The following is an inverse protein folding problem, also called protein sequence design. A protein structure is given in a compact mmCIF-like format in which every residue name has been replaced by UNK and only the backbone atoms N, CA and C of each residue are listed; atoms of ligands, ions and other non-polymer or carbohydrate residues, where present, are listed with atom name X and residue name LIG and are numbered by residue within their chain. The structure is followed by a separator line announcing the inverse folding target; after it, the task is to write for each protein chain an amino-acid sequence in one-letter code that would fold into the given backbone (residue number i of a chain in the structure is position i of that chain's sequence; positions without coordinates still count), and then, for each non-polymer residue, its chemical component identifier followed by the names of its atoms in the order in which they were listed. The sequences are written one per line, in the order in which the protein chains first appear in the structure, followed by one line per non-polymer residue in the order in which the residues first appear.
data_IF_009792515519
#
_entry.id   IF_009792515519
#
_cell.length_a   1.000
_cell.length_b   1.000
_cell.length_c   1.000
_cell.angle_alpha   90.00
_cell.angle_beta   90.00
_cell.angle_gamma   90.00
#
_symmetry.space_group_name_H-M   'P 1'
#
loop_
_entity.id
_entity.type
_entity.pdbx_description
1 polymer ?
#
# COMPACT_ATOMS: atom_id res chain seq x y z
N UNK A 1 -15.09 41.42 -2.74
CA UNK A 1 -15.93 40.36 -3.59
C UNK A 1 -15.77 39.03 -3.31
N UNK A 2 -15.18 38.60 -1.75
CA UNK A 2 -15.10 37.04 -2.42
C UNK A 2 -16.02 36.14 -2.41
N UNK A 3 -15.38 35.07 -3.24
CA UNK A 3 -15.61 34.17 -2.61
C UNK A 3 -14.57 32.74 -4.17
N UNK A 4 -13.56 32.39 -4.14
CA UNK A 4 -13.34 31.40 -4.54
C UNK A 4 -13.83 30.55 -3.91
N UNK A 5 -14.57 29.48 -4.64
CA UNK A 5 -15.29 28.39 -3.95
C UNK A 5 -13.86 27.43 -4.91
N UNK A 6 -13.11 27.14 -3.83
CA UNK A 6 -12.64 25.51 -3.67
C UNK A 6 -13.16 24.87 -3.79
N UNK A 7 -13.38 24.02 -4.60
CA UNK A 7 -14.33 22.74 -4.33
C UNK A 7 -13.59 22.17 -3.63
N UNK A 8 -13.45 21.90 -2.09
CA UNK A 8 -12.58 20.76 -1.31
C UNK A 8 -13.90 19.50 -0.94
N UNK A 9 -13.75 18.78 -2.21
CA UNK A 9 -14.24 17.50 -2.31
C UNK A 9 -13.56 16.79 -1.06
N UNK A 10 -13.88 16.39 -0.26
CA UNK A 10 -13.19 16.27 0.96
C UNK A 10 -12.93 14.59 0.16
N UNK A 11 -11.68 14.22 1.27
CA UNK A 11 -10.48 13.32 0.84
C UNK A 11 -10.91 12.05 0.89
N UNK A 12 -12.29 11.60 1.59
CA UNK A 12 -13.07 10.54 1.67
C UNK A 12 -13.74 10.32 0.13
N UNK A 13 -14.38 11.58 -0.39
CA UNK A 13 -15.11 11.80 -1.91
C UNK A 13 -14.77 11.37 -2.56
N UNK A 14 -12.91 11.53 -2.55
CA UNK A 14 -11.99 11.42 -3.55
C UNK A 14 -11.43 10.00 -3.80
N UNK A 15 -11.32 8.83 -2.53
CA UNK A 15 -10.84 7.87 -2.48
C UNK A 15 -12.16 7.17 -3.10
N UNK A 16 -13.22 7.35 -2.42
CA UNK A 16 -14.60 6.77 -3.03
C UNK A 16 -14.68 6.85 -4.76
N UNK A 17 -14.19 8.11 -5.07
CA UNK A 17 -14.43 8.12 -6.50
C UNK A 17 -13.53 7.23 -7.09
N UNK A 18 -11.77 7.19 -7.12
CA UNK A 18 -10.83 6.23 -7.56
C UNK A 18 -11.58 5.16 -7.46
N UNK A 19 -11.79 4.18 -6.46
CA UNK A 19 -12.16 3.08 -6.35
C UNK A 19 -13.22 2.82 -7.48
N UNK A 20 -14.43 3.57 -7.21
CA UNK A 20 -15.39 3.44 -8.47
C UNK A 20 -14.83 3.45 -9.64
N UNK A 21 -14.07 4.00 -10.54
CA UNK A 21 -13.08 4.51 -11.41
C UNK A 21 -12.82 2.82 -11.86
N UNK A 22 -11.67 2.55 -11.21
CA UNK A 22 -10.96 1.49 -10.96
C UNK A 22 -11.92 0.23 -11.38
N UNK A 23 -12.78 0.22 -10.28
CA UNK A 23 -14.22 -1.16 -10.78
C UNK A 23 -14.90 -1.36 -11.92
N UNK A 24 -14.87 0.21 -13.00
CA UNK A 24 -14.75 0.50 -14.04
C UNK A 24 -13.99 -0.33 -15.00
N UNK A 25 -12.83 0.21 -15.10
CA UNK A 25 -11.56 -0.71 -15.77
C UNK A 25 -11.44 -2.48 -15.97
N UNK A 26 -11.09 -2.60 -14.52
CA UNK A 26 -10.98 -4.19 -14.29
C UNK A 26 -11.83 -4.33 -13.18
N UNK A 27 -12.99 -4.53 -13.08
CA UNK A 27 -13.36 -4.78 -11.62
C UNK A 27 -13.29 -6.28 -10.85
N UNK A 28 -12.56 -7.20 -11.67
CA UNK A 28 -12.08 -8.41 -11.55
C UNK A 28 -11.04 -8.35 -10.28
N UNK A 29 -9.68 -7.23 -10.73
CA UNK A 29 -8.79 -7.12 -10.49
C UNK A 29 -9.07 -6.42 -9.05
N UNK A 30 -9.40 -5.64 -9.15
CA UNK A 30 -10.15 -4.69 -7.76
C UNK A 30 -11.22 -5.32 -7.16
N UNK A 31 -11.63 -6.31 -7.18
CA UNK A 31 -12.51 -6.84 -6.27
C UNK A 31 -11.66 -8.10 -5.56
N UNK A 32 -10.74 -9.06 -5.98
CA UNK A 32 -9.90 -9.55 -5.55
C UNK A 32 -8.46 -9.21 -5.02
N UNK A 33 -7.72 -8.07 -5.61
CA UNK A 33 -6.81 -7.64 -4.99
C UNK A 33 -6.82 -6.84 -3.90
N UNK A 34 -7.84 -5.09 -4.10
CA UNK A 34 -7.54 -4.23 -3.16
C UNK A 34 -7.86 -4.36 -1.73
N UNK A 35 -8.75 -5.60 -1.23
CA UNK A 35 -9.24 -5.68 -0.28
C UNK A 35 -7.92 -6.71 0.98
N UNK A 36 -7.43 -7.35 -0.12
CA UNK A 36 -6.29 -8.14 0.19
C UNK A 36 -5.06 -7.32 0.98
N UNK A 37 -4.70 -6.09 -0.38
CA UNK A 37 -3.83 -5.32 -0.35
C UNK A 37 -4.13 -4.28 0.93
N UNK A 38 -5.09 -4.18 1.26
CA UNK A 38 -5.46 -3.31 2.99
C UNK A 38 -5.33 -3.98 3.52
N UNK A 39 -5.41 -5.66 4.05
CA UNK A 39 -4.83 -6.40 5.10
C UNK A 39 -3.30 -6.42 4.68
N UNK A 40 -2.73 -6.58 3.49
CA UNK A 40 -1.16 -6.26 3.51
C UNK A 40 -0.31 -5.31 4.10
N UNK A 41 -1.13 -4.08 3.64
CA UNK A 41 -0.48 -2.44 3.76
C UNK A 41 -0.42 -2.63 5.11
N UNK A 42 -1.53 -2.77 5.92
CA UNK A 42 -1.78 -2.94 7.61
C UNK A 42 -0.22 -3.59 8.30
N UNK A 43 0.09 -4.69 7.40
CA UNK A 43 1.55 -5.86 8.08
C UNK A 43 2.56 -5.40 7.42
N UNK A 44 2.71 -4.58 6.63
CA UNK A 44 3.78 -4.38 6.35
C UNK A 44 4.54 -3.14 7.22
N UNK A 45 3.46 -1.98 7.28
CA UNK A 45 2.99 -0.64 7.80
C UNK A 45 3.64 -1.25 9.33
N UNK A 46 2.82 -2.58 9.80
CA UNK A 46 3.73 -2.85 11.85
C UNK A 46 5.02 -3.81 11.33
N UNK A 47 5.15 -4.28 10.58
CA UNK A 47 6.52 -4.95 10.46
C UNK A 47 7.62 -3.42 10.00
N UNK A 48 7.20 -2.21 9.78
CA UNK A 48 8.67 -0.91 10.11
C UNK A 48 8.67 -0.46 10.84
N UNK A 49 7.70 -0.76 11.95
CA UNK A 49 7.78 -0.48 13.39
C UNK A 49 8.76 -0.70 14.57
N UNK A 50 9.12 -2.08 14.70
CA UNK A 50 10.08 -2.77 15.28
C UNK A 50 11.90 -2.46 14.38
N UNK A 51 12.35 -2.06 15.43
CA UNK A 51 14.24 -2.27 14.67
C UNK A 51 13.99 -3.34 13.87
N UNK A 52 14.43 -2.71 12.30
CA UNK A 52 14.63 -3.85 11.31
C UNK A 52 15.69 -5.02 12.03
N UNK A 53 14.99 -6.24 11.39
CA UNK A 53 16.04 -7.63 11.24
C UNK A 53 16.22 -7.80 10.09
N UNK A 54 17.10 -8.81 9.82
CA UNK A 54 16.88 -10.01 8.85
C UNK A 54 15.96 -10.53 8.25
N UNK A 55 15.10 -11.21 9.21
CA UNK A 55 14.13 -11.88 9.15
C UNK A 55 12.61 -10.52 8.94
N UNK A 56 12.86 -9.89 9.39
CA UNK A 56 11.73 -8.89 8.94
C UNK A 56 11.74 -8.42 7.62
N UNK A 57 12.88 -8.24 7.38
CA UNK A 57 13.39 -8.18 5.66
C UNK A 57 12.89 -8.87 4.86
N UNK A 58 13.10 -10.04 5.24
CA UNK A 58 12.83 -10.85 4.23
C UNK A 58 11.13 -11.47 4.20
N UNK A 59 10.68 -11.16 5.31
CA UNK A 59 9.31 -11.36 5.69
C UNK A 59 8.21 -10.23 4.62
N UNK A 60 9.18 -9.02 4.75
CA UNK A 60 8.55 -7.86 4.03
C UNK A 60 8.84 -8.02 2.48
N UNK A 61 9.74 -8.41 1.86
CA UNK A 61 10.31 -9.44 0.67
C UNK A 61 9.53 -10.32 0.00
N UNK A 62 9.16 -11.19 0.80
CA UNK A 62 8.13 -11.90 0.42
C UNK A 62 6.70 -11.85 0.22
N UNK A 63 6.25 -10.80 0.89
CA UNK A 63 4.91 -10.36 0.32
C UNK A 63 5.08 -9.18 -0.51
N UNK A 64 5.97 -8.55 -0.70
CA UNK A 64 6.08 -7.56 -1.98
C UNK A 64 6.50 -8.36 -3.44
N UNK A 65 6.94 -9.93 -3.08
CA UNK A 65 6.92 -10.09 -4.29
C UNK A 65 5.50 -11.26 -4.74
N UNK A 66 4.97 -11.33 -3.87
CA UNK A 66 3.33 -11.54 -4.14
C UNK A 66 2.69 -10.46 -4.58
N UNK A 67 2.64 -9.25 -4.29
CA UNK A 67 2.76 -8.15 -5.03
C UNK A 67 2.85 -7.33 -6.33
N UNK A 68 4.01 -7.38 -6.79
CA UNK A 68 4.33 -7.59 -7.42
C UNK A 68 4.07 -7.99 -8.77
N UNK A 69 3.58 -9.59 -8.61
CA UNK A 69 2.79 -10.30 -9.77
C UNK A 69 1.48 -9.84 -10.34
N UNK A 70 0.42 -9.17 -9.05
CA UNK A 70 -0.87 -8.60 -9.03
C UNK A 70 -0.31 -6.97 -9.85
N UNK A 71 0.34 -6.73 -9.53
CA UNK A 71 0.76 -5.25 -9.98
C UNK A 71 1.10 -4.90 -11.51
N UNK A 72 2.05 -5.86 -11.55
CA UNK A 72 2.81 -5.79 -13.05
C UNK A 72 2.37 -6.94 -14.17
N UNK A 73 1.87 -7.93 -13.79
CA UNK A 73 1.24 -8.46 -14.76
C UNK A 73 0.28 -7.98 -15.91
N UNK A 74 0.32 -7.92 -17.06
CA UNK A 74 -0.55 -7.45 -17.99
C UNK A 74 -2.43 -7.41 -17.70
N UNK A 75 -2.68 -6.38 -17.46
CA UNK A 75 -3.88 -6.00 -16.50
C UNK A 75 -4.46 -5.91 -15.60
N UNK A 76 -2.64 -6.12 -14.91
CA UNK A 76 -2.45 -5.88 -13.41
C UNK A 76 -2.87 -4.23 -13.21
N UNK A 77 -2.74 -3.96 -12.00
CA UNK A 77 -3.07 -2.48 -11.20
C UNK A 77 -2.27 -1.30 -12.14
N UNK A 78 -1.15 -1.82 -12.64
CA UNK A 78 -0.33 -0.71 -12.82
C UNK A 78 -1.08 0.03 -14.47
N UNK A 79 -1.87 -1.12 -15.01
CA UNK A 79 -1.96 -0.21 -16.52
C UNK A 79 -3.38 0.23 -15.86
N UNK A 80 -4.15 -0.28 -14.83
CA UNK A 80 -5.07 0.50 -14.14
C UNK A 80 -4.87 1.43 -14.01
N UNK A 81 -3.51 1.85 -12.76
CA UNK A 81 -3.49 3.30 -12.89
C UNK A 81 -3.03 4.23 -14.06
N UNK A 82 -2.17 3.55 -15.32
CA UNK A 82 -1.55 4.15 -15.72
C UNK A 82 -2.87 5.20 -16.84
N UNK A 83 -4.31 4.14 -16.98
CA UNK A 83 -5.35 4.38 -17.87
C UNK A 83 -6.05 5.49 -17.09
N UNK A 84 -6.00 5.92 -15.36
CA UNK A 84 -6.39 6.73 -14.68
C UNK A 84 -5.52 7.99 -14.89
N UNK A 85 -4.61 8.22 -14.85
CA UNK A 85 -3.89 9.13 -14.94
C UNK A 85 -3.69 9.47 -16.19
N UNK A 86 -3.67 9.25 -17.67
CA UNK A 86 -3.75 9.85 -18.74
C UNK A 86 -3.83 10.82 -19.36
N UNK A 87 -2.35 12.05 -19.68
CA UNK A 87 -2.86 13.31 -19.93
C UNK A 87 -2.79 13.77 -18.52
N UNK A 88 -2.45 13.59 -17.54
CA UNK A 88 -2.97 14.14 -15.88
C UNK A 88 -1.11 14.10 -15.29
N UNK A 89 -0.18 13.14 -16.40
CA UNK A 89 1.29 12.97 -15.61
C UNK A 89 1.91 13.93 -15.64
N UNK A 90 2.47 15.20 -16.48
CA UNK A 90 3.23 15.81 -15.77
C UNK A 90 2.72 17.47 -15.06
N UNK A 91 1.24 17.06 -14.23
CA UNK A 91 0.78 17.95 -13.46
C UNK A 91 1.19 16.89 -12.28
N UNK A 92 0.83 15.44 -12.18
CA UNK A 92 0.65 14.96 -11.05
C UNK A 92 2.17 14.77 -10.60
N UNK A 93 3.13 14.99 -11.82
CA UNK A 93 4.63 14.85 -11.24
C UNK A 93 5.44 16.37 -10.44
N UNK A 94 4.72 17.22 -10.95
CA UNK A 94 5.10 18.27 -10.03
C UNK A 94 4.31 18.43 -8.96
N UNK A 95 3.52 18.00 -8.92
CA UNK A 95 2.09 18.23 -7.15
C UNK A 95 3.16 17.19 -6.55
N UNK A 96 3.91 16.00 -6.71
CA UNK A 96 4.27 14.84 -6.15
C UNK A 96 5.93 15.76 -5.45
N UNK A 97 6.50 16.39 -6.59
CA UNK A 97 7.98 17.09 -6.47
C UNK A 97 7.56 18.47 -5.15
N UNK A 98 6.32 19.20 -5.76
CA UNK A 98 5.88 20.34 -4.38
C UNK A 98 5.86 19.53 -2.84
N UNK A 99 5.58 18.08 -2.88
CA UNK A 99 5.19 17.93 -1.50
C UNK A 99 6.19 17.34 -0.28
N UNK A 100 5.76 18.09 0.73
CA UNK A 100 6.49 18.39 2.17
C UNK A 100 7.09 17.02 2.57
N UNK A 101 8.09 17.01 2.68
CA UNK A 101 9.00 15.42 3.91
C UNK A 101 8.06 15.15 4.80
N UNK A 102 7.81 14.26 4.83
CA UNK A 102 6.82 13.70 5.78
C UNK A 102 8.19 13.25 7.20
N UNK A 103 7.48 13.87 8.77
CA UNK A 103 8.29 13.31 9.28
C UNK A 103 8.59 11.76 9.93
N UNK A 104 9.43 11.36 9.81
CA UNK A 104 9.35 10.09 10.41
C UNK A 104 9.84 9.76 11.93
N UNK A 105 8.75 8.97 12.41
CA UNK A 105 9.37 8.37 13.87
C UNK A 105 10.24 7.05 13.74
N UNK A 106 11.29 7.17 14.88
CA UNK A 106 11.95 6.02 15.57
C UNK A 106 11.56 4.90 15.35
N UNK A 107 12.33 3.67 15.66
CA UNK A 107 11.98 2.51 15.49
C UNK A 107 11.61 2.28 16.90
N UNK A 108 10.61 1.52 17.42
CA UNK A 108 10.00 0.98 18.86
C UNK A 108 10.45 -0.60 19.49
N UNK A 109 11.34 -0.16 20.17
CA UNK A 109 12.25 -1.02 20.33
C UNK A 109 11.11 -2.45 21.14
N UNK A 110 10.14 -2.03 21.81
CA UNK A 110 9.00 -2.45 22.78
C UNK A 110 8.95 -3.87 22.05
N UNK A 111 8.93 -4.98 22.57
CA UNK A 111 8.61 -6.72 22.63
C UNK A 111 7.40 -6.55 21.77
N UNK A 112 6.23 -5.93 22.40
CA UNK A 112 4.46 -5.37 21.40
C UNK A 112 4.90 -5.03 20.15
N UNK A 113 6.01 -4.42 19.79
CA UNK A 113 5.76 -3.64 18.57
C UNK A 113 5.45 -5.37 17.48
N UNK A 114 6.70 -6.46 17.78
CA UNK A 114 7.08 -7.47 16.97
C UNK A 114 5.41 -8.29 17.21
N UNK A 115 4.88 -8.41 18.50
CA UNK A 115 3.74 -8.88 18.63
C UNK A 115 2.34 -8.25 17.78
N UNK A 116 2.27 -7.43 17.54
CA UNK A 116 1.24 -6.23 17.01
C UNK A 116 1.58 -6.51 15.23
N UNK A 117 2.78 -6.59 14.59
CA UNK A 117 3.06 -7.08 13.60
C UNK A 117 2.73 -8.80 13.08
N UNK A 118 3.15 -9.28 13.90
CA UNK A 118 2.67 -10.75 13.95
C UNK A 118 1.06 -11.05 13.20
N UNK A 119 0.21 -10.20 14.14
CA UNK A 119 -1.02 -10.17 14.47
C UNK A 119 -1.97 -9.47 13.06
N UNK A 120 -1.04 -8.37 12.85
CA UNK A 120 -1.39 -7.86 11.48
C UNK A 120 -1.09 -9.25 10.21
N UNK A 121 -0.27 -9.86 10.12
CA UNK A 121 0.39 -10.99 9.37
C UNK A 121 -0.87 -12.12 9.15
N UNK A 122 -1.26 -12.57 10.11
CA UNK A 122 -2.22 -13.43 10.79
C UNK A 122 -3.65 -12.65 9.40
N UNK A 123 -3.91 -11.70 10.01
CA UNK A 123 -5.14 -11.09 9.53
C UNK A 123 -5.17 -10.88 8.03
N UNK A 124 -4.04 -11.14 7.64
CA UNK A 124 -3.46 -11.09 5.94
C UNK A 124 -3.69 -12.54 5.28
N UNK A 125 -3.56 -13.69 6.24
CA UNK A 125 -3.31 -14.68 5.82
C UNK A 125 -1.63 -15.15 5.98
N UNK A 126 -0.84 -14.57 6.69
CA UNK A 126 0.02 -14.60 6.36
C UNK A 126 0.93 -15.14 7.80
N UNK A 127 1.71 -15.90 7.76
CA UNK A 127 2.16 -16.76 8.97
C UNK A 127 3.94 -16.27 9.33
N UNK A 128 4.42 -15.34 9.94
CA UNK A 128 5.65 -14.60 10.22
C UNK A 128 7.00 -16.09 9.95
N UNK A 129 6.67 -16.94 11.32
CA UNK A 129 7.62 -18.14 11.11
C UNK A 129 7.98 -19.20 10.29
N UNK A 130 6.55 -19.15 9.78
CA UNK A 130 6.75 -20.20 8.93
C UNK A 130 7.33 -19.30 7.80
N UNK A 131 7.20 -18.20 7.49
CA UNK A 131 7.81 -17.58 5.80
C UNK A 131 9.72 -17.05 6.23
N UNK A 132 9.92 -16.80 7.71
CA UNK A 132 11.22 -17.06 8.24
C UNK A 132 11.72 -18.20 7.55
N UNK A 133 11.23 -19.03 8.03
CA UNK A 133 11.93 -20.70 7.39
C UNK A 133 11.84 -20.76 6.47
N UNK A 134 10.74 -20.48 5.61
CA UNK A 134 11.10 -20.22 4.01
C UNK A 134 12.45 -19.32 3.10
N UNK A 135 12.70 -18.70 3.93
CA UNK A 135 13.81 -17.41 3.69
C UNK A 135 14.87 -17.83 4.22
N UNK A 136 15.33 -18.58 4.76
CA UNK A 136 16.36 -18.99 5.99
C UNK A 136 17.08 -20.10 4.86
N UNK A 137 17.13 -20.36 3.95
CA UNK A 137 17.80 -20.76 2.82
C UNK A 137 19.11 -19.79 1.64
#
# INVERSE_FOLDING_TARGET
MNSLDYNVVSEKDRITRSYVCCLKLNPKVIKEVIPQYRLEHGAITALMVPPPTVSLINVIRYILEKHNLAEEEPGGLYDICEALTQGQNQELLEELMATKEVPVHPPNPAPIAIQVAKRALTRADYDFDNIVRLTQE
#
